data_IF_418984429830
#
_entry.id   IF_418984429830
#
_cell.length_a   1.000
_cell.length_b   1.000
_cell.length_c   1.000
_cell.angle_alpha   90.00
_cell.angle_beta   90.00
_cell.angle_gamma   90.00
#
_symmetry.space_group_name_H-M   'P 1'
#
loop_
_entity.id
_entity.type
_entity.pdbx_description
1 polymer ?
#
# COMPACT_ATOMS: atom_id res chain seq x y z
N UNK A 1 -6.63 12.17 -3.14
CA UNK A 1 -6.52 10.66 -4.62
C UNK A 1 -6.87 9.33 -4.12
N UNK A 2 -7.54 8.59 -4.85
CA UNK A 2 -7.55 7.20 -5.25
C UNK A 2 -6.36 6.78 -5.21
N UNK A 3 -6.12 5.45 -5.40
CA UNK A 3 -5.24 4.51 -5.77
C UNK A 3 -5.22 3.09 -5.98
N UNK A 4 -5.40 2.34 -7.54
CA UNK A 4 -5.33 1.35 -7.28
C UNK A 4 -4.08 0.07 -6.69
N UNK A 5 -4.47 -0.86 -5.65
CA UNK A 5 -3.39 -1.39 -5.42
C UNK A 5 -3.31 -3.05 -5.44
N UNK A 6 -2.28 -3.94 -5.11
CA UNK A 6 -2.53 -5.28 -4.83
C UNK A 6 -2.46 -5.85 -3.75
N UNK A 7 -3.00 -7.47 -3.20
CA UNK A 7 -3.26 -7.55 -1.89
C UNK A 7 -2.28 -9.45 -2.44
N UNK A 8 -1.30 -8.92 -1.43
CA UNK A 8 -0.52 -10.06 -1.77
C UNK A 8 0.77 -10.07 -2.59
N UNK A 9 0.90 -9.12 -2.99
CA UNK A 9 1.58 -8.56 -4.66
C UNK A 9 2.76 -9.70 -4.43
N UNK A 10 3.37 -10.09 -3.95
CA UNK A 10 4.29 -11.01 -4.17
C UNK A 10 3.70 -12.90 -4.80
N UNK A 11 2.51 -12.58 -4.67
CA UNK A 11 1.93 -13.85 -5.26
C UNK A 11 1.94 -14.31 -6.64
N UNK A 12 1.85 -15.19 -6.61
CA UNK A 12 1.67 -15.39 -8.62
C UNK A 12 0.39 -16.00 -8.16
N UNK A 13 -0.47 -15.92 -9.59
CA UNK A 13 -0.22 -15.40 -10.26
C UNK A 13 0.15 -13.48 -11.27
N UNK A 14 0.39 -13.08 -9.74
CA UNK A 14 0.55 -11.70 -10.22
C UNK A 14 1.74 -11.25 -10.75
N UNK A 15 2.61 -10.91 -11.27
CA UNK A 15 3.54 -10.38 -11.87
C UNK A 15 4.81 -9.67 -10.92
N UNK A 16 6.19 -10.12 -11.37
CA UNK A 16 7.10 -9.45 -10.23
C UNK A 16 6.67 -8.08 -10.05
N UNK A 17 7.06 -7.13 -8.85
CA UNK A 17 6.34 -6.02 -8.50
C UNK A 17 6.61 -4.87 -9.08
N UNK A 18 7.56 -4.53 -9.81
CA UNK A 18 8.22 -3.65 -10.65
C UNK A 18 7.39 -3.77 -11.65
N UNK A 19 6.83 -4.61 -12.50
CA UNK A 19 5.67 -5.07 -13.21
C UNK A 19 4.42 -4.16 -13.14
N UNK A 20 4.17 -4.49 -11.86
CA UNK A 20 2.90 -4.00 -11.14
C UNK A 20 2.95 -2.52 -11.15
N UNK A 21 4.35 -2.50 -10.65
CA UNK A 21 4.21 -0.44 -10.71
C UNK A 21 4.19 0.10 -12.06
N UNK A 22 4.89 -0.90 -12.80
CA UNK A 22 4.87 -0.33 -14.68
C UNK A 22 2.96 0.06 -14.88
N UNK A 23 2.17 -1.04 -14.61
CA UNK A 23 1.08 -1.10 -15.21
C UNK A 23 0.20 -0.01 -13.83
N UNK A 24 1.09 0.85 -13.36
CA UNK A 24 -0.10 1.83 -12.26
C UNK A 24 -0.44 1.03 -11.17
N UNK A 25 -0.13 0.35 -10.29
CA UNK A 25 0.02 0.00 -9.34
C UNK A 25 0.49 0.50 -8.45
N UNK A 26 -0.18 1.48 -7.22
CA UNK A 26 0.66 2.49 -5.99
C UNK A 26 0.31 1.50 -4.63
N UNK A 27 0.30 1.07 -4.39
CA UNK A 27 0.21 0.01 -3.38
C UNK A 27 0.50 -1.35 -3.28
N UNK A 28 1.42 -2.00 -2.59
CA UNK A 28 2.00 -3.38 -2.72
C UNK A 28 2.12 -3.63 -1.71
N UNK A 29 1.67 -5.19 -1.15
CA UNK A 29 1.65 -6.19 -0.14
C UNK A 29 2.07 -7.22 0.01
N UNK A 30 3.35 -7.18 1.50
CA UNK A 30 4.00 -7.82 1.59
C UNK A 30 4.19 -9.23 2.67
N UNK A 31 4.22 -10.19 2.82
CA UNK A 31 3.48 -10.93 3.91
C UNK A 31 5.50 -11.80 4.05
N UNK A 32 5.82 -10.91 5.38
CA UNK A 32 7.16 -11.49 6.19
C UNK A 32 7.28 -12.12 6.73
N UNK A 33 8.48 -13.59 6.87
CA UNK A 33 8.67 -14.57 8.10
C UNK A 33 10.44 -14.07 8.36
N UNK A 34 10.25 -14.01 9.80
CA UNK A 34 12.03 -14.06 10.14
C UNK A 34 12.50 -15.21 10.14
N UNK A 35 13.60 -15.35 9.58
CA UNK A 35 14.41 -16.50 9.42
C UNK A 35 15.51 -16.32 10.17
N UNK A 36 15.93 -17.86 10.56
CA UNK A 36 17.17 -18.21 11.61
C UNK A 36 18.28 -17.49 11.36
N UNK A 37 18.32 -16.67 10.08
CA UNK A 37 20.16 -16.44 10.06
C UNK A 37 19.52 -14.47 9.96
N UNK A 38 18.44 -13.90 10.43
CA UNK A 38 18.04 -12.68 10.99
C UNK A 38 17.06 -12.33 9.27
N UNK A 39 17.01 -12.90 8.13
CA UNK A 39 16.55 -12.40 7.07
C UNK A 39 14.88 -12.93 7.08
N UNK A 40 14.27 -12.15 6.15
CA UNK A 40 12.93 -12.70 6.05
C UNK A 40 12.70 -13.12 4.78
N UNK A 41 11.86 -14.35 4.64
CA UNK A 41 11.28 -14.98 3.84
C UNK A 41 10.10 -14.28 3.79
N UNK A 42 9.47 -13.89 2.14
CA UNK A 42 8.02 -13.29 1.87
C UNK A 42 7.58 -14.55 1.35
N UNK A 43 6.54 -14.76 1.66
CA UNK A 43 5.56 -16.22 1.22
C UNK A 43 3.81 -15.85 2.21
N UNK A 44 2.91 -16.54 1.77
CA UNK A 44 1.40 -16.11 1.99
C UNK A 44 1.57 -16.92 3.30
N UNK A 45 1.93 -18.00 3.57
CA UNK A 45 1.77 -19.61 4.42
C UNK A 45 2.41 -20.80 4.64
N UNK A 46 2.76 -21.07 5.62
CA UNK A 46 3.30 -22.62 5.34
C UNK A 46 3.15 -23.66 3.93
N UNK A 47 1.42 -23.90 3.93
CA UNK A 47 0.88 -24.42 2.98
C UNK A 47 1.15 -23.40 1.41
N UNK A 48 1.26 -22.14 1.54
CA UNK A 48 1.16 -21.85 0.38
C UNK A 48 2.77 -20.67 0.22
N UNK A 49 4.05 -21.31 -0.20
CA UNK A 49 4.89 -20.85 -0.08
C UNK A 49 5.37 -20.06 -1.26
N UNK A 50 4.58 -19.68 -2.21
CA UNK A 50 5.04 -19.25 -3.67
C UNK A 50 5.60 -17.55 -3.33
N UNK A 51 6.14 -17.29 -4.04
CA UNK A 51 6.60 -16.14 -4.36
C UNK A 51 7.30 -15.96 -5.35
N UNK A 52 7.16 -14.40 -5.91
CA UNK A 52 7.99 -13.94 -6.88
C UNK A 52 9.15 -13.31 -6.42
N UNK A 53 9.19 -13.21 -5.30
CA UNK A 53 10.55 -12.92 -4.86
C UNK A 53 10.60 -13.20 -3.28
N UNK A 54 11.64 -14.21 -3.17
CA UNK A 54 11.68 -14.92 -2.06
C UNK A 54 11.53 -14.52 -0.52
N UNK A 55 12.87 -12.79 -0.53
CA UNK A 55 13.54 -12.50 0.37
C UNK A 55 12.61 -11.03 0.20
N UNK A 56 12.92 -10.44 1.63
CA UNK A 56 12.30 -8.66 1.84
C UNK A 56 12.94 -8.14 1.07
N UNK A 57 14.55 -8.19 1.19
CA UNK A 57 15.64 -7.78 0.18
C UNK A 57 14.97 -8.14 -1.20
N UNK A 58 15.31 -9.28 -1.95
CA UNK A 58 14.85 -9.63 -3.50
C UNK A 58 13.52 -9.08 -3.60
N UNK A 59 12.43 -8.79 -3.20
CA UNK A 59 11.00 -8.06 -3.16
C UNK A 59 11.63 -6.40 -3.48
N UNK A 60 12.21 -5.51 -1.98
CA UNK A 60 12.53 -4.13 -2.21
C UNK A 60 13.42 -4.15 -3.06
N UNK A 61 14.21 -4.83 -3.64
CA UNK A 61 15.42 -4.11 -4.63
C UNK A 61 14.99 -3.79 -5.92
N UNK A 62 14.43 -4.16 -6.89
CA UNK A 62 13.57 -4.20 -8.17
C UNK A 62 12.81 -2.58 -7.90
N UNK A 63 11.59 -2.94 -6.43
CA UNK A 63 11.01 -1.53 -6.41
C UNK A 63 11.92 -0.49 -5.81
N UNK A 64 12.83 -0.53 -5.46
CA UNK A 64 14.11 0.91 -5.43
C UNK A 64 14.96 1.18 -6.36
N UNK A 65 14.81 0.49 -6.96
CA UNK A 65 15.73 0.71 -8.88
C UNK A 65 14.33 1.30 -9.63
N UNK A 66 12.80 0.69 -9.60
CA UNK A 66 11.93 1.20 -10.10
C UNK A 66 11.72 3.00 -10.02
N UNK A 67 11.81 3.22 -8.50
CA UNK A 67 11.33 4.66 -7.62
C UNK A 67 12.57 5.52 -7.70
N UNK A 68 14.20 5.33 -8.28
CA UNK A 68 15.15 5.57 -8.81
C UNK A 68 15.11 5.94 -10.68
N UNK A 69 14.29 5.54 -10.94
CA UNK A 69 14.39 5.94 -12.25
C UNK A 69 12.54 6.40 -12.48
N UNK A 70 11.49 6.25 -11.47
CA UNK A 70 10.16 7.06 -11.65
C UNK A 70 10.22 8.15 -10.61
N UNK A 71 10.85 9.50 -10.76
CA UNK A 71 11.04 10.08 -9.29
C UNK A 71 9.39 10.89 -9.29
N UNK A 72 9.21 10.72 -10.01
CA UNK A 72 7.60 11.88 -10.12
C UNK A 72 6.99 10.73 -10.05
N UNK A 73 6.51 9.70 -9.84
CA UNK A 73 5.61 8.67 -9.59
C UNK A 73 4.99 9.15 -8.26
N UNK A 74 3.56 9.00 -8.38
CA UNK A 74 2.97 8.90 -7.03
C UNK A 74 3.37 8.20 -5.83
N UNK A 75 3.23 8.45 -4.57
CA UNK A 75 4.04 7.66 -3.59
C UNK A 75 2.81 6.40 -3.58
N UNK A 76 3.95 5.48 -3.45
CA UNK A 76 4.24 3.70 -3.00
C UNK A 76 3.40 3.80 -1.27
N UNK A 77 2.27 3.27 -1.61
CA UNK A 77 1.82 2.44 -0.08
C UNK A 77 2.65 0.94 -0.44
N UNK A 78 3.59 0.88 0.68
CA UNK A 78 4.13 -0.43 1.02
C UNK A 78 3.48 -1.19 2.24
N UNK A 79 2.45 -2.30 2.30
CA UNK A 79 1.86 -2.89 3.41
C UNK A 79 2.50 -4.38 3.77
N UNK A 80 3.41 -3.74 4.41
CA UNK A 80 3.96 -5.30 5.05
C UNK A 80 3.55 -6.22 6.27
N UNK A 81 2.84 -7.18 6.19
CA UNK A 81 2.67 -7.90 6.93
C UNK A 81 3.53 -8.97 7.85
N UNK A 82 3.97 -8.36 9.72
CA UNK A 82 4.54 -9.53 10.14
C UNK A 82 3.71 -10.98 10.66
N UNK A 83 4.22 -12.03 9.56
CA UNK A 83 3.83 -13.10 10.17
C UNK A 83 4.51 -13.94 11.29
N UNK A 84 5.49 -13.20 11.15
CA UNK A 84 6.62 -14.14 12.38
C UNK A 84 6.39 -13.78 13.83
N UNK A 85 6.76 -13.77 14.94
CA UNK A 85 6.60 -13.55 15.92
C UNK A 85 6.39 -12.25 16.17
N UNK A 86 5.44 -11.20 17.48
CA UNK A 86 5.55 -10.19 17.31
C UNK A 86 6.44 -9.12 17.71
N UNK A 87 7.37 -9.38 18.77
CA UNK A 87 8.85 -9.24 18.71
C UNK A 87 9.73 -8.91 17.53
N UNK A 88 9.32 -9.32 16.48
CA UNK A 88 9.89 -9.02 15.16
C UNK A 88 9.45 -8.22 14.45
N UNK A 89 8.61 -7.60 14.89
CA UNK A 89 8.32 -6.21 14.70
C UNK A 89 9.19 -4.94 14.18
N UNK A 90 9.63 -5.05 15.05
CA UNK A 90 10.38 -3.59 15.12
C UNK A 90 12.06 -4.48 14.26
N UNK A 91 12.50 -5.32 13.80
CA UNK A 91 13.28 -5.68 12.61
C UNK A 91 13.06 -5.77 11.48
N UNK A 92 11.62 -6.27 11.60
CA UNK A 92 10.96 -5.90 10.05
C UNK A 92 11.26 -4.68 9.79
N UNK A 93 10.86 -3.51 10.72
CA UNK A 93 10.92 -2.08 10.57
C UNK A 93 12.37 -1.53 10.07
N UNK A 94 13.37 -2.35 10.81
CA UNK A 94 14.89 -1.80 10.49
C UNK A 94 15.35 -2.47 9.31
N UNK A 95 14.46 -3.81 8.88
CA UNK A 95 14.60 -4.51 7.59
C UNK A 95 14.47 -3.43 6.29
N UNK A 96 12.91 -3.07 6.11
CA UNK A 96 12.74 -2.08 5.47
C UNK A 96 13.13 -0.81 5.19
N UNK A 97 13.83 -0.35 6.30
CA UNK A 97 14.21 1.32 5.93
C UNK A 97 15.96 0.58 5.53
N UNK A 98 16.60 -0.26 6.11
CA UNK A 98 18.01 -0.38 5.40
C UNK A 98 17.88 -0.97 3.50
N UNK A 99 16.27 -1.40 2.97
CA UNK A 99 16.41 -1.56 1.78
C UNK A 99 15.85 -0.46 0.94
N UNK A 100 15.02 0.55 1.48
CA UNK A 100 14.52 1.86 0.96
C UNK A 100 15.22 2.75 2.20
N UNK A 101 16.03 3.76 1.98
CA UNK A 101 16.76 4.74 2.58
C UNK A 101 16.06 5.28 2.79
N UNK A 102 16.29 6.36 3.75
CA UNK A 102 15.60 6.91 4.53
C UNK A 102 15.12 8.27 3.62
N UNK A 103 15.15 9.13 2.27
CA UNK A 103 15.08 9.80 1.56
C UNK A 103 13.76 9.20 0.62
N UNK A 104 13.35 8.28 0.35
CA UNK A 104 12.61 7.16 -0.22
C UNK A 104 11.49 7.41 0.77
N UNK A 105 11.70 7.19 2.02
CA UNK A 105 10.63 7.06 2.79
C UNK A 105 9.89 8.51 3.53
N UNK A 106 8.50 8.46 3.45
CA UNK A 106 7.55 9.66 4.15
C UNK A 106 7.35 8.36 5.56
N UNK A 107 7.74 9.33 6.44
CA UNK A 107 7.39 8.60 7.78
C UNK A 107 6.30 9.27 8.68
N UNK A 108 6.27 7.97 9.73
CA UNK A 108 5.04 8.72 10.87
C UNK A 108 5.34 10.37 11.03
N UNK A 109 6.67 10.87 11.73
CA UNK A 109 6.86 12.19 11.95
C UNK A 109 7.11 13.46 11.10
N UNK A 110 7.07 13.01 9.56
CA UNK A 110 6.58 14.00 8.49
C UNK A 110 4.88 14.11 8.70
N UNK A 111 3.67 13.20 9.25
CA UNK A 111 2.74 13.84 9.51
C UNK A 111 2.37 14.09 10.63
N UNK A 112 2.68 15.06 10.89
CA UNK A 112 2.73 15.91 12.33
C UNK A 112 1.60 16.31 12.40
N UNK A 113 0.42 16.15 13.63
CA UNK A 113 -0.72 16.71 13.96
C UNK A 113 -1.83 16.49 12.57
N UNK A 114 -1.77 15.42 12.29
CA UNK A 114 -2.48 15.10 11.09
C UNK A 114 -2.58 15.49 9.33
N UNK A 115 -1.20 16.48 9.61
CA UNK A 115 -1.06 17.29 8.15
C UNK A 115 -0.19 16.15 7.41
N UNK A 116 -0.44 15.89 6.32
CA UNK A 116 0.75 15.15 5.43
C UNK A 116 0.90 15.88 4.68
N UNK A 117 2.29 15.38 4.30
CA UNK A 117 2.88 15.88 3.18
C UNK A 117 2.35 16.27 2.14
N UNK A 118 2.50 17.55 1.10
CA UNK A 118 1.87 17.55 0.12
C UNK A 118 1.84 16.68 -1.16
N UNK A 119 1.63 16.26 -2.06
CA UNK A 119 1.53 15.11 -2.93
C UNK A 119 2.83 15.30 -3.80
N UNK A 120 3.16 16.42 -3.78
CA UNK A 120 4.24 16.76 -4.64
C UNK A 120 5.67 16.88 -3.52
N UNK A 121 5.66 16.95 -2.91
CA UNK A 121 6.53 16.20 -1.75
C UNK A 121 6.67 14.90 -1.11
N UNK A 122 5.21 14.00 -2.07
CA UNK A 122 5.38 12.88 -1.33
C UNK A 122 5.95 11.57 -2.89
N UNK A 123 5.97 12.68 -3.93
CA UNK A 123 6.61 11.48 -5.13
C UNK A 123 7.46 11.07 -5.15
N UNK A 124 7.38 9.71 -5.77
CA UNK A 124 8.59 8.50 -5.95
C UNK A 124 8.95 8.63 -4.17
N UNK A 125 8.17 8.76 -3.38
CA UNK A 125 8.36 8.03 -2.37
C UNK A 125 7.74 7.30 -1.59
N UNK A 126 7.78 6.41 -0.74
CA UNK A 126 7.18 5.32 -0.46
C UNK A 126 6.61 5.47 1.31
N UNK A 127 5.31 5.35 1.62
CA UNK A 127 4.54 5.06 3.18
C UNK A 127 4.63 4.00 3.48
N UNK A 128 5.68 3.34 4.00
CA UNK A 128 5.84 2.20 4.73
C UNK A 128 4.39 1.63 6.01
N UNK A 129 3.49 0.69 6.05
CA UNK A 129 2.56 0.34 6.94
C UNK A 129 2.87 -0.62 7.11
N UNK A 130 3.56 -1.21 8.57
CA UNK A 130 3.65 -2.61 9.44
C UNK A 130 2.42 -2.89 9.95
N UNK A 131 1.72 -3.69 9.71
CA UNK A 131 0.61 -5.04 10.03
C UNK A 131 0.94 -6.70 10.36
N UNK A 132 -0.12 -6.53 10.83
CA UNK A 132 0.38 -8.41 11.84
C UNK A 132 0.89 -8.41 12.86
N UNK A 133 1.33 -9.57 13.06
CA UNK A 133 2.12 -9.17 14.43
C UNK A 133 3.09 -8.52 15.01
N UNK A 134 2.55 -8.33 16.59
CA UNK A 134 3.28 -7.39 16.95
C UNK A 134 3.36 -5.89 16.52
N UNK A 135 2.64 -5.22 15.38
CA UNK A 135 2.13 -4.07 14.64
C UNK A 135 1.25 -3.60 15.99
N UNK A 136 0.38 -3.26 16.69
CA UNK A 136 -0.27 -3.18 17.46
C UNK A 136 0.90 -1.86 19.05
N UNK A 137 1.65 -2.91 19.03
CA UNK A 137 2.43 -2.49 20.29
C UNK A 137 4.20 -1.73 19.67
N UNK A 138 4.41 -1.72 18.50
CA UNK A 138 5.32 -0.75 17.66
C UNK A 138 5.35 0.74 17.91
N UNK A 139 6.38 0.59 18.40
CA UNK A 139 6.83 2.16 18.67
C UNK A 139 8.44 2.82 17.75
N UNK A 140 8.77 1.77 16.73
CA UNK A 140 9.97 2.22 15.96
C UNK A 140 10.10 4.03 15.31
N UNK A 141 8.56 4.25 15.12
CA UNK A 141 8.23 5.17 14.50
C UNK A 141 8.56 5.67 12.85
N UNK A 142 9.49 4.62 12.33
CA UNK A 142 9.74 4.63 10.65
C UNK A 142 9.02 3.68 10.11
N UNK A 143 7.71 3.31 10.20
CA UNK A 143 6.45 2.82 9.46
C UNK A 143 4.93 3.14 9.82
N UNK A 144 4.21 3.49 9.38
CA UNK A 144 2.89 3.79 10.14
C UNK A 144 2.37 2.08 10.57
N UNK A 145 1.70 2.36 11.29
CA UNK A 145 0.59 1.14 11.45
C UNK A 145 -1.12 1.05 11.14
N UNK A 146 -1.82 0.45 10.98
CA UNK A 146 -3.22 0.74 10.97
C UNK A 146 -3.49 0.89 12.62
N UNK A 147 -3.99 2.29 12.49
CA UNK A 147 -5.33 3.29 13.85
C UNK A 147 -6.13 3.69 13.32
N UNK A 148 -7.12 3.80 13.75
CA UNK A 148 -8.51 4.41 13.61
C UNK A 148 -8.42 5.61 14.59
N UNK A 149 -7.63 5.93 15.91
CA UNK A 149 -7.43 6.57 16.88
C UNK A 149 -6.55 6.34 17.79
N UNK A 150 -6.33 7.80 18.78
CA UNK A 150 -4.96 8.12 18.82
C UNK A 150 -3.63 8.53 18.40
N UNK A 151 -2.58 8.76 18.77
CA UNK A 151 -1.27 9.60 18.41
C UNK A 151 -0.78 8.66 17.61
N UNK A 152 -1.05 7.41 16.80
CA UNK A 152 -0.61 7.00 15.65
C UNK A 152 -1.93 6.72 14.36
N UNK A 153 -2.97 7.46 14.71
CA UNK A 153 -4.05 7.91 13.82
C UNK A 153 -3.51 8.66 12.65
N UNK A 154 -3.37 7.87 11.49
CA UNK A 154 -2.93 8.77 10.27
C UNK A 154 -3.24 7.58 8.78
N UNK A 155 -2.92 6.32 9.21
CA UNK A 155 -3.69 5.21 8.26
C UNK A 155 -4.09 4.12 9.12
N UNK A 156 -5.75 3.79 8.19
CA UNK A 156 -6.32 2.41 8.63
C UNK A 156 -6.82 1.81 7.62
N UNK A 157 -7.65 0.62 8.19
CA UNK A 157 -8.03 -0.26 6.94
C UNK A 157 -9.11 -0.71 7.72
N UNK A 158 -10.16 -0.88 6.47
CA UNK A 158 -12.01 -1.05 6.88
C UNK A 158 -12.03 -2.09 5.26
N UNK A 159 -11.50 -3.83 5.46
CA UNK A 159 -11.40 -4.17 4.21
C UNK A 159 -12.66 -4.30 3.51
N UNK A 160 -14.05 -4.64 4.49
CA UNK A 160 -15.23 -4.62 3.37
C UNK A 160 -16.20 -2.99 3.27
N UNK A 161 -15.99 -3.18 2.13
CA UNK A 161 -16.32 -1.49 1.50
C UNK A 161 -18.02 -1.69 1.65
N UNK A 162 -18.86 -2.65 1.17
CA UNK A 162 -19.92 -3.40 1.62
C UNK A 162 -20.74 -2.93 2.84
N UNK A 163 -20.27 -3.73 3.93
CA UNK A 163 -20.87 -3.23 5.04
C UNK A 163 -20.10 -1.82 6.15
N UNK A 164 -18.53 -1.80 5.65
CA UNK A 164 -18.08 -0.31 6.33
C UNK A 164 -17.96 0.69 5.55
N UNK A 165 -18.56 1.03 4.44
CA UNK A 165 -18.48 2.20 3.57
C UNK A 165 -18.97 3.67 4.64
N UNK A 166 -20.00 3.53 5.44
CA UNK A 166 -20.02 4.85 6.24
C UNK A 166 -18.82 5.32 7.40
N UNK A 167 -18.38 4.01 7.52
CA UNK A 167 -16.82 4.16 8.87
C UNK A 167 -15.53 4.78 7.63
N UNK A 168 -15.40 4.02 6.38
CA UNK A 168 -14.52 4.44 5.79
C UNK A 168 -14.97 6.29 5.52
N UNK A 169 -15.68 6.35 5.20
CA UNK A 169 -16.10 7.91 4.80
C UNK A 169 -15.72 8.88 5.87
N UNK A 170 -16.35 8.42 7.09
CA UNK A 170 -16.10 8.93 8.70
C UNK A 170 -14.45 9.20 8.23
N UNK A 171 -13.38 8.38 8.04
CA UNK A 171 -12.30 8.36 8.36
C UNK A 171 -11.47 9.36 7.43
N UNK A 172 -12.16 9.33 6.29
CA UNK A 172 -11.50 10.06 5.16
C UNK A 172 -11.39 11.51 5.42
N UNK A 173 -12.94 11.88 6.29
CA UNK A 173 -13.56 12.90 6.23
C UNK A 173 -12.23 13.40 7.82
N UNK A 174 -11.96 12.63 8.76
CA UNK A 174 -11.29 12.95 9.16
C UNK A 174 -9.93 13.36 9.13
N UNK A 175 -9.42 12.92 7.86
CA UNK A 175 -7.94 13.21 7.07
C UNK A 175 -6.93 11.98 7.16
N UNK A 176 -7.75 10.63 7.63
CA UNK A 176 -6.68 9.43 8.04
C UNK A 176 -6.95 9.10 6.09
N UNK A 177 -5.86 8.78 5.87
CA UNK A 177 -5.58 7.68 4.54
C UNK A 177 -6.70 6.76 5.03
N UNK A 178 -7.32 5.51 4.11
CA UNK A 178 -8.08 4.35 4.35
C UNK A 178 -7.99 3.47 3.23
N UNK A 179 -7.63 2.09 3.62
CA UNK A 179 -7.49 0.85 2.90
C UNK A 179 -8.66 0.45 2.68
N UNK A 180 -9.29 -0.12 1.77
CA UNK A 180 -10.26 -0.83 1.86
C UNK A 180 -10.01 -1.77 0.34
N UNK A 181 -10.54 -2.66 0.21
CA UNK A 181 -10.50 -4.23 -0.60
C UNK A 181 -11.30 -4.24 -1.61
N UNK A 182 -11.20 -4.22 -3.13
CA UNK A 182 -12.18 -4.62 -4.18
C UNK A 182 -12.13 -6.48 -4.47
N UNK A 183 -11.50 -7.15 -3.29
CA UNK A 183 -11.31 -8.93 -3.45
C UNK A 183 -12.32 -9.27 -2.26
N UNK A 184 -12.19 -11.06 -1.74
CA UNK A 184 -12.84 -11.38 -0.94
C UNK A 184 -12.59 -11.94 -0.43
N UNK A 185 -13.51 -13.41 0.08
CA UNK A 185 -12.77 -14.32 0.58
C UNK A 185 -13.04 -15.63 -0.34
N UNK A 186 -11.48 -16.37 -1.09
CA UNK A 186 -11.44 -16.94 -2.27
C UNK A 186 -11.90 -16.07 -3.28
N UNK A 187 -12.18 -14.76 -3.56
CA UNK A 187 -12.21 -14.17 -4.80
C UNK A 187 -10.98 -13.02 -5.00
N UNK A 188 -10.79 -13.21 -6.26
CA UNK A 188 -9.82 -12.30 -6.49
C UNK A 188 -9.77 -11.12 -7.10
N UNK A 189 -11.62 -10.72 -7.37
CA UNK A 189 -11.92 -9.43 -8.01
C UNK A 189 -13.42 -9.91 -7.81
N UNK A 190 -13.63 -8.75 -6.89
CA UNK A 190 -15.34 -8.71 -6.64
C UNK A 190 -15.85 -7.27 -7.21
N UNK A 191 -16.58 -7.18 -8.48
CA UNK A 191 -16.79 -6.04 -8.84
C UNK A 191 -17.93 -5.15 -7.89
N UNK A 192 -19.27 -5.67 -7.26
CA UNK A 192 -19.95 -5.05 -6.71
C UNK A 192 -18.74 -4.52 -5.19
N UNK A 193 -17.73 -5.05 -4.67
CA UNK A 193 -16.87 -4.66 -3.54
C UNK A 193 -15.83 -3.25 -4.27
N UNK A 194 -15.50 -3.23 -5.68
CA UNK A 194 -14.66 -2.78 -6.21
C UNK A 194 -15.44 -1.61 -6.28
N UNK A 195 -16.48 -1.67 -6.56
CA UNK A 195 -17.52 -0.39 -7.11
C UNK A 195 -17.98 0.35 -5.62
N UNK A 196 -17.98 -0.50 -5.07
CA UNK A 196 -18.38 0.07 -3.35
C UNK A 196 -17.24 0.83 -2.57
N UNK A 197 -15.94 0.15 -2.94
CA UNK A 197 -14.85 0.79 -2.27
C UNK A 197 -14.09 1.81 -2.89
N UNK A 198 -14.54 2.19 -4.64
CA UNK A 198 -13.89 3.35 -5.56
C UNK A 198 -15.05 4.16 -4.96
N UNK A 199 -16.54 4.10 -4.23
CA UNK A 199 -17.32 4.74 -4.08
C UNK A 199 -17.00 5.59 -2.68
N UNK A 200 -16.61 4.66 -1.71
CA UNK A 200 -16.44 4.51 -0.30
C UNK A 200 -15.81 6.32 0.00
N UNK A 201 -14.50 6.41 -1.03
CA UNK A 201 -13.52 7.20 -0.85
C UNK A 201 -11.90 7.20 -0.16
N UNK A 202 -11.98 6.15 0.33
CA UNK A 202 -11.02 5.13 0.29
C UNK A 202 -9.82 5.54 -0.33
N UNK A 203 -8.50 6.07 0.22
CA UNK A 203 -7.47 6.70 -1.25
C UNK A 203 -6.54 5.41 -1.53
N UNK A 204 -6.89 3.80 -1.05
CA UNK A 204 -6.60 3.16 -1.11
C UNK A 204 -7.76 1.73 -1.84
N UNK A 205 -7.34 1.29 -2.90
CA UNK A 205 -8.67 0.05 -3.13
C UNK A 205 -7.23 -0.59 -3.77
N UNK A 206 -7.83 -2.13 -2.42
CA UNK A 206 -6.44 -3.42 -2.91
C UNK A 206 -7.11 -4.46 -3.68
N UNK A 207 -6.78 -5.33 -3.96
CA UNK A 207 -7.36 -6.68 -4.82
C UNK A 207 -6.45 -7.49 -5.09
N UNK A 208 -6.22 -8.75 -5.38
CA UNK A 208 -5.56 -9.95 -5.49
C UNK A 208 -5.26 -9.89 -6.88
N UNK A 209 -5.65 -8.71 -7.88
CA UNK A 209 -5.63 -8.42 -9.10
C UNK A 209 -5.06 -7.36 -9.50
N UNK A 210 -4.28 -7.16 -10.77
CA UNK A 210 -3.43 -6.26 -11.02
C UNK A 210 -3.97 -5.39 -12.38
N UNK A 211 -4.79 -6.21 -13.02
CA UNK A 211 -6.13 -5.69 -14.19
C UNK A 211 -6.94 -4.62 -13.92
N UNK A 212 -7.81 -4.54 -12.82
CA UNK A 212 -8.72 -4.02 -12.41
C UNK A 212 -8.18 -2.21 -12.53
N UNK A 213 -9.12 -1.65 -12.70
CA UNK A 213 -9.26 0.12 -12.81
C UNK A 213 -10.49 0.63 -12.04
N UNK A 214 -10.15 1.44 -11.83
CA UNK A 214 -10.93 2.50 -11.26
C UNK A 214 -11.84 3.08 -11.70
N UNK A 215 -12.99 3.66 -11.50
CA UNK A 215 -14.06 4.30 -12.11
C UNK A 215 -13.17 5.22 -13.10
N UNK A 216 -13.57 5.29 -14.68
CA UNK A 216 -12.91 6.61 -15.60
C UNK A 216 -11.54 5.45 -16.34
N UNK A 217 -11.56 4.33 -15.79
CA UNK A 217 -10.46 3.56 -16.57
C UNK A 217 -9.00 3.31 -16.56
N UNK A 218 -8.94 4.08 -15.04
CA UNK A 218 -7.78 5.01 -14.68
C UNK A 218 -7.08 3.80 -13.19
N UNK A 219 -5.48 3.91 -13.26
CA UNK A 219 -5.11 3.30 -12.17
C UNK A 219 -5.31 4.26 -10.76
N UNK A 220 -5.51 5.62 -11.25
CA UNK A 220 -5.67 6.53 -9.98
C UNK A 220 -6.63 7.82 -10.45
N UNK A 221 -6.80 8.36 -9.44
CA UNK A 221 -7.70 9.51 -9.82
C UNK A 221 -7.45 10.29 -8.42
N UNK A 222 -8.47 11.76 -8.60
CA UNK A 222 -8.38 12.64 -7.46
C UNK A 222 -9.84 11.96 -6.45
N UNK A 223 -9.52 12.19 -5.40
CA UNK A 223 -10.92 11.87 -4.26
C UNK A 223 -11.70 11.91 -4.57
N UNK A 224 -13.12 10.85 -4.67
CA UNK A 224 -14.52 11.20 -4.67
C UNK A 224 -15.07 12.08 -3.80
N UNK A 225 -14.79 11.92 -2.52
CA UNK A 225 -15.33 12.45 -1.08
C UNK A 225 -14.66 14.15 -0.63
N UNK A 226 -13.64 13.82 -0.58
CA UNK A 226 -13.31 15.08 0.04
C UNK A 226 -13.05 16.34 -1.40
N UNK A 227 -13.45 17.20 -1.06
CA UNK A 227 -12.65 18.42 -1.85
C UNK A 227 -12.02 18.76 -1.56
N UNK A 228 -10.66 18.23 -2.26
CA UNK A 228 -9.26 17.84 -2.41
C UNK A 228 -8.69 19.05 -3.41
N UNK A 229 -8.04 19.58 -3.64
CA UNK A 229 -7.01 20.68 -4.13
C UNK A 229 -6.45 19.63 -5.46
N UNK A 230 -6.54 17.94 -5.26
CA UNK A 230 -6.42 17.77 -6.06
C UNK A 230 -7.01 17.66 -7.94
N UNK A 231 -6.20 18.10 -8.76
CA UNK A 231 -6.78 17.93 -10.02
C UNK A 231 -5.93 16.83 -10.84
N UNK A 232 -7.02 16.52 -11.72
CA UNK A 232 -6.89 15.53 -12.75
C UNK A 232 -4.86 15.61 -13.04
N UNK A 233 -4.56 16.65 -13.63
CA UNK A 233 -3.38 17.05 -14.12
C UNK A 233 -2.60 16.59 -13.14
N UNK A 234 -2.54 16.85 -11.57
CA UNK A 234 -1.65 16.39 -10.39
C UNK A 234 -1.33 15.18 -10.41
N UNK A 235 -2.19 13.99 -11.39
CA UNK A 235 -2.04 12.49 -11.39
C UNK A 235 -0.78 12.19 -12.22
N UNK A 236 -0.38 11.02 -12.46
CA UNK A 236 0.52 11.03 -13.03
C UNK A 236 -0.20 10.47 -14.98
N UNK A 237 0.53 10.75 -15.87
CA UNK A 237 -0.13 10.57 -17.11
C UNK A 237 -0.25 9.03 -17.55
N UNK A 238 -1.44 8.87 -17.67
CA UNK A 238 -2.40 7.73 -18.24
C UNK A 238 -0.85 7.28 -19.39
N UNK A 239 -0.15 6.47 -19.29
CA UNK A 239 0.37 5.31 -20.71
C UNK A 239 -1.19 5.23 -21.19
N UNK A 240 -0.82 5.86 -22.25
CA UNK A 240 -1.81 5.27 -23.65
C UNK A 240 -0.96 4.54 -23.87
N UNK A 241 -0.81 3.31 -24.03
CA UNK A 241 -1.00 1.98 -24.35
C UNK A 241 -1.20 2.30 -26.15
N UNK A 242 -0.63 3.00 -26.69
CA UNK A 242 -1.02 2.75 -27.99
C UNK A 242 -0.30 1.17 -28.73
N UNK A 243 -1.82 1.02 -28.38
CA UNK A 243 -1.57 -0.70 -29.43
C UNK A 243 -1.25 -0.90 -30.74
N UNK A 244 -0.20 -0.92 -31.10
CA UNK A 244 0.31 -0.92 -32.33
C UNK A 244 -0.10 -1.89 -33.02
#
# INVERSE_FOLDING_TARGET
MQVRGTHNSYQPPLPPLERQLDEGIRQLELDVWSQPDGSFAVYHSANDRRSTCPTLVACLQPVRVWLGAHRQALPLYLVVENKGAPQDAGAVAVAVQAALPGHLLVGPKEVAGGRWPTLAGTRGRVIAVLIGNGAEQYTGGSMFVYASSGPLAAITSRPDPLSQAADIAAFVHAGLVVRTQADGDGVVLDEKRRDAAAASGAQIVSARDDGYLLPGGVSWRCDPLVPSPCRPRDMEPTTTTTTS
#
